data_IF_221502401697
#
_entry.id   IF_221502401697
#
_cell.length_a   1.000
_cell.length_b   1.000
_cell.length_c   1.000
_cell.angle_alpha   90.00
_cell.angle_beta   90.00
_cell.angle_gamma   90.00
#
_symmetry.space_group_name_H-M   'P 1'
#
loop_
_entity.id
_entity.type
_entity.pdbx_description
1 polymer ?
#
# COMPACT_ATOMS: atom_id res chain seq x y z
N UNK A 1 46.32 -60.31 -29.24
CA UNK A 1 45.00 -61.60 -29.65
C UNK A 1 43.92 -61.49 -28.67
N UNK A 2 42.82 -60.87 -29.55
CA UNK A 2 41.35 -60.78 -28.28
C UNK A 2 40.71 -61.67 -29.44
N UNK A 3 39.80 -62.25 -28.16
CA UNK A 3 38.50 -63.30 -28.98
C UNK A 3 37.15 -62.59 -28.56
N UNK A 4 36.21 -62.64 -29.04
CA UNK A 4 35.41 -63.04 -29.10
C UNK A 4 34.30 -63.50 -28.24
N UNK A 5 33.05 -62.97 -27.58
CA UNK A 5 31.99 -62.12 -28.66
C UNK A 5 30.23 -62.77 -27.76
N UNK A 6 29.48 -62.03 -27.62
CA UNK A 6 28.22 -61.99 -27.17
C UNK A 6 27.42 -60.87 -27.09
N UNK A 7 26.48 -61.15 -28.30
CA UNK A 7 25.16 -59.67 -28.14
C UNK A 7 24.14 -60.21 -27.24
N UNK A 8 22.51 -59.84 -27.17
CA UNK A 8 22.04 -58.49 -27.39
C UNK A 8 21.66 -57.72 -25.98
N UNK A 9 21.54 -56.26 -26.19
CA UNK A 9 19.56 -55.88 -25.99
C UNK A 9 19.50 -54.80 -26.79
N UNK A 10 18.67 -54.35 -27.27
CA UNK A 10 18.37 -52.77 -27.84
C UNK A 10 17.79 -51.54 -26.88
N UNK A 11 18.57 -50.00 -26.91
CA UNK A 11 16.92 -49.38 -26.90
C UNK A 11 16.52 -48.83 -28.08
N UNK A 12 14.83 -48.38 -28.12
CA UNK A 12 14.25 -47.37 -29.03
C UNK A 12 14.69 -46.17 -29.28
N UNK A 13 14.46 -45.57 -30.43
CA UNK A 13 13.60 -44.64 -30.90
C UNK A 13 14.06 -43.40 -29.94
N UNK A 14 14.83 -42.53 -30.60
CA UNK A 14 14.63 -40.83 -30.86
C UNK A 14 13.40 -40.82 -32.26
N UNK A 15 12.97 -39.87 -31.88
CA UNK A 15 12.47 -38.76 -32.57
C UNK A 15 12.61 -37.22 -32.07
N UNK A 16 13.53 -36.83 -32.43
CA UNK A 16 13.45 -34.93 -32.93
C UNK A 16 12.85 -33.85 -32.42
N UNK A 17 12.32 -32.80 -31.61
CA UNK A 17 12.31 -31.71 -32.69
C UNK A 17 11.21 -31.22 -32.37
N UNK A 18 10.29 -30.51 -32.15
CA UNK A 18 9.19 -29.66 -32.18
C UNK A 18 8.92 -28.35 -31.66
N UNK A 19 9.12 -26.96 -32.23
CA UNK A 19 8.98 -26.02 -32.44
C UNK A 19 8.05 -25.18 -31.45
N UNK A 20 8.92 -24.23 -30.58
CA UNK A 20 8.92 -23.70 -29.70
C UNK A 20 7.23 -22.96 -29.68
N UNK A 21 6.54 -23.05 -28.91
CA UNK A 21 5.01 -22.05 -28.82
C UNK A 21 5.38 -20.87 -27.93
N UNK A 22 5.78 -19.71 -28.39
CA UNK A 22 5.66 -18.83 -28.03
C UNK A 22 4.43 -18.25 -27.72
N UNK A 23 3.80 -18.32 -26.34
CA UNK A 23 2.42 -17.79 -25.82
C UNK A 23 2.92 -16.33 -26.09
N UNK A 24 1.74 -16.35 -27.05
CA UNK A 24 1.74 -14.48 -27.40
C UNK A 24 0.74 -14.59 -26.90
N UNK A 25 0.78 -13.10 -25.81
CA UNK A 25 0.05 -12.47 -24.42
C UNK A 25 -1.00 -11.67 -25.36
N UNK A 26 -2.61 -12.03 -25.28
CA UNK A 26 -3.73 -11.11 -25.63
C UNK A 26 -3.05 -9.74 -25.66
N UNK A 27 -3.59 -9.47 -26.92
CA UNK A 27 -3.63 -7.80 -26.89
C UNK A 27 -5.00 -7.37 -26.35
N UNK A 28 -5.15 -6.84 -25.99
CA UNK A 28 -6.07 -5.79 -25.15
C UNK A 28 -6.24 -4.98 -23.79
N UNK A 29 -5.34 -5.76 -23.03
CA UNK A 29 -5.49 -4.98 -21.67
C UNK A 29 -4.68 -4.06 -21.03
N UNK A 30 -3.57 -3.18 -22.30
CA UNK A 30 -2.52 -2.68 -21.88
C UNK A 30 -3.27 -0.80 -22.20
N UNK A 31 -4.16 -0.59 -23.21
CA UNK A 31 -4.22 0.75 -23.73
C UNK A 31 -5.53 1.23 -22.54
N UNK A 32 -6.35 -0.24 -22.16
CA UNK A 32 -7.81 0.19 -21.18
C UNK A 32 -7.08 0.51 -19.84
N UNK A 33 -6.01 -0.14 -19.36
CA UNK A 33 -5.28 0.31 -17.89
C UNK A 33 -4.90 1.68 -17.49
N UNK A 34 -3.87 1.79 -18.82
CA UNK A 34 -3.20 3.03 -19.17
C UNK A 34 -4.16 4.30 -19.11
N UNK A 35 -5.27 4.26 -19.96
CA UNK A 35 -6.47 5.34 -20.16
C UNK A 35 -7.09 5.35 -18.73
N UNK A 36 -7.20 4.41 -17.59
CA UNK A 36 -7.78 4.52 -16.70
C UNK A 36 -6.58 5.07 -15.43
N UNK A 37 -5.55 5.18 -15.04
CA UNK A 37 -4.36 5.22 -14.84
C UNK A 37 -4.32 7.27 -15.29
N UNK A 38 -4.47 7.31 -16.22
CA UNK A 38 -4.72 8.64 -16.81
C UNK A 38 -5.66 9.68 -16.17
N UNK A 39 -6.85 8.82 -16.11
CA UNK A 39 -8.32 9.53 -15.84
C UNK A 39 -8.19 9.63 -14.07
N UNK A 40 -7.79 8.53 -13.82
CA UNK A 40 -7.37 8.77 -12.06
C UNK A 40 -6.66 10.15 -11.69
N UNK A 41 -5.42 9.72 -12.41
CA UNK A 41 -3.62 10.87 -12.04
C UNK A 41 -5.04 12.74 -12.49
N UNK A 42 -6.09 12.53 -13.87
CA UNK A 42 -6.23 14.03 -14.29
C UNK A 42 -7.52 14.22 -12.84
N UNK A 43 -7.91 13.60 -12.58
CA UNK A 43 -8.53 13.78 -11.21
C UNK A 43 -8.44 13.87 -10.06
N UNK A 44 -7.49 13.56 -9.71
CA UNK A 44 -6.55 13.90 -8.31
C UNK A 44 -5.98 15.04 -9.13
N UNK A 45 -5.29 15.46 -10.07
CA UNK A 45 -4.79 16.57 -10.04
C UNK A 45 -5.81 18.25 -10.16
N UNK A 46 -7.07 17.53 -10.70
CA UNK A 46 -8.39 18.09 -10.59
C UNK A 46 -9.14 18.67 -8.87
N UNK A 47 -8.18 18.05 -7.90
CA UNK A 47 -8.64 17.74 -6.82
C UNK A 47 -9.96 16.99 -6.30
N UNK A 48 -10.61 15.77 -7.64
CA UNK A 48 -11.40 15.00 -6.84
C UNK A 48 -10.57 13.74 -5.98
N UNK A 49 -11.45 13.17 -5.49
CA UNK A 49 -11.39 11.97 -4.15
C UNK A 49 -11.38 10.70 -5.59
N UNK A 50 -10.44 10.37 -5.63
CA UNK A 50 -9.98 9.32 -6.11
C UNK A 50 -10.00 8.02 -5.07
N UNK A 51 -10.90 6.58 -5.87
CA UNK A 51 -10.62 4.99 -4.70
C UNK A 51 -9.55 4.52 -5.79
N UNK A 52 -8.47 4.30 -4.79
CA UNK A 52 -7.39 3.22 -5.07
C UNK A 52 -6.61 1.72 -4.87
N UNK A 53 -6.78 1.07 -5.64
CA UNK A 53 -6.28 -0.31 -4.75
C UNK A 53 -5.13 -0.58 -4.63
N UNK A 54 -4.90 -0.98 -3.33
CA UNK A 54 -3.32 -1.79 -2.60
C UNK A 54 -3.48 -3.33 -2.79
N UNK A 55 -2.08 -3.77 -3.11
CA UNK A 55 -1.87 -5.15 -3.38
C UNK A 55 -2.72 -5.85 -1.88
N UNK A 56 -2.61 -7.46 -2.24
CA UNK A 56 -3.01 -8.17 -1.00
C UNK A 56 -1.96 -8.12 -0.35
N UNK A 57 -2.32 -8.03 1.47
CA UNK A 57 -3.76 -8.59 1.73
C UNK A 57 -4.20 -7.44 1.98
N UNK A 58 -3.76 -5.86 1.44
CA UNK A 58 -4.49 -4.21 1.87
C UNK A 58 -6.01 -4.21 1.39
N UNK A 59 -6.81 -3.48 1.85
CA UNK A 59 -7.94 -2.89 1.28
C UNK A 59 -8.12 -2.00 0.14
N UNK A 60 -8.84 -1.12 -0.32
CA UNK A 60 -8.34 0.23 -1.17
C UNK A 60 -8.53 1.46 -0.47
N UNK A 61 -7.86 2.21 -0.49
CA UNK A 61 -7.64 3.92 -0.18
C UNK A 61 -8.58 4.42 -1.00
N UNK A 62 -8.96 5.67 -0.29
CA UNK A 62 -9.65 6.81 -0.34
C UNK A 62 -8.60 7.85 -0.83
N UNK A 63 -8.50 8.76 -1.68
CA UNK A 63 -7.37 9.94 -1.61
C UNK A 63 -7.77 11.10 -2.54
N UNK A 64 -7.36 12.24 -1.81
CA UNK A 64 -7.39 13.51 -2.64
C UNK A 64 -6.19 14.55 -1.93
N UNK A 65 -6.02 16.04 -3.27
CA UNK A 65 -4.89 16.39 -2.78
C UNK A 65 -5.72 17.44 -1.24
N UNK A 66 -6.74 17.57 -0.68
CA UNK A 66 -7.56 18.00 -0.07
C UNK A 66 -8.52 17.28 1.40
N UNK A 67 -8.45 17.60 2.05
CA UNK A 67 -8.68 16.23 3.31
C UNK A 67 -10.11 16.66 3.46
N UNK A 68 -10.55 17.63 3.31
CA UNK A 68 -12.14 17.50 3.32
C UNK A 68 -12.65 16.64 2.16
N UNK A 69 -11.85 16.99 1.04
CA UNK A 69 -12.34 15.72 -0.03
C UNK A 69 -12.83 14.35 0.38
N UNK A 70 -11.32 13.77 0.82
CA UNK A 70 -11.32 12.52 1.23
C UNK A 70 -12.96 12.72 2.23
N UNK A 71 -12.77 13.32 3.46
CA UNK A 71 -13.93 13.27 4.51
C UNK A 71 -15.19 13.36 3.62
N UNK A 72 -15.67 14.60 2.38
CA UNK A 72 -16.91 14.13 1.89
C UNK A 72 -17.40 13.13 0.84
N UNK A 73 -16.56 12.42 0.33
CA UNK A 73 -16.47 11.01 -0.22
C UNK A 73 -16.66 10.10 0.84
N UNK A 74 -16.18 10.10 1.95
CA UNK A 74 -16.65 9.09 2.82
C UNK A 74 -17.74 9.29 3.29
N UNK A 75 -18.50 10.84 3.75
CA UNK A 75 -19.34 10.98 4.16
C UNK A 75 -19.55 11.40 5.98
N UNK A 76 -18.08 11.80 5.76
CA UNK A 76 -17.78 12.34 7.05
C UNK A 76 -17.54 13.69 7.05
N UNK A 77 -17.36 14.61 8.30
CA UNK A 77 -17.50 15.83 8.73
C UNK A 77 -15.88 16.67 7.96
N UNK A 78 -16.23 17.20 7.37
CA UNK A 78 -15.06 18.04 6.48
C UNK A 78 -13.92 17.72 7.40
N UNK A 79 -13.59 18.63 8.41
CA UNK A 79 -12.32 18.75 9.93
C UNK A 79 -12.20 17.59 10.18
N UNK A 80 -12.36 16.32 9.77
CA UNK A 80 -12.40 15.13 10.53
C UNK A 80 -10.56 14.74 9.93
N UNK A 81 -9.86 13.95 11.13
CA UNK A 81 -8.74 14.19 10.83
C UNK A 81 -8.47 12.84 9.39
N UNK A 82 -7.55 13.14 8.67
CA UNK A 82 -6.77 12.24 7.48
C UNK A 82 -5.49 11.86 7.50
N UNK A 83 -4.68 10.62 6.96
CA UNK A 83 -4.04 10.48 7.22
C UNK A 83 -2.89 11.27 5.98
N UNK A 84 -1.50 11.61 6.12
CA UNK A 84 -0.82 12.17 5.20
C UNK A 84 -0.42 10.55 4.13
N UNK A 85 -0.65 10.98 3.05
CA UNK A 85 0.35 9.74 1.97
C UNK A 85 1.55 10.48 1.25
N UNK A 86 2.81 9.82 2.03
CA UNK A 86 3.98 9.51 1.30
C UNK A 86 3.96 8.70 0.14
N UNK A 87 3.82 9.46 -1.40
CA UNK A 87 3.86 8.65 -2.44
C UNK A 87 5.12 8.91 -3.50
N UNK A 88 6.50 9.63 -3.13
CA UNK A 88 7.49 9.74 -3.27
C UNK A 88 8.63 9.71 -2.58
N UNK A 89 10.03 10.26 -3.06
CA UNK A 89 11.08 10.97 -2.14
C UNK A 89 11.35 12.11 -1.83
N UNK A 90 10.44 12.76 -2.61
CA UNK A 90 10.13 14.54 -2.80
C UNK A 90 9.07 14.74 -1.30
N UNK A 91 8.02 13.90 -1.02
CA UNK A 91 7.29 14.04 -0.17
C UNK A 91 7.61 13.41 1.35
N UNK A 92 8.28 12.54 0.99
CA UNK A 92 9.44 11.43 2.38
C UNK A 92 10.36 12.21 2.73
N UNK A 93 10.95 13.62 1.85
CA UNK A 93 12.02 14.06 2.64
C UNK A 93 11.64 15.60 3.03
N UNK A 94 10.56 16.37 2.23
CA UNK A 94 9.64 17.26 3.05
C UNK A 94 9.06 16.68 4.48
N UNK A 95 8.57 15.62 4.65
CA UNK A 95 7.64 14.68 6.31
C UNK A 95 9.24 14.71 7.16
N UNK A 96 10.28 14.02 6.76
CA UNK A 96 11.47 13.45 7.54
C UNK A 96 11.87 14.74 8.43
N UNK A 97 11.87 15.95 7.70
CA UNK A 97 12.32 17.69 8.41
C UNK A 97 11.62 18.00 9.00
N UNK A 98 10.26 17.77 9.30
CA UNK A 98 9.81 17.96 10.27
C UNK A 98 9.53 16.92 11.21
N UNK A 99 10.25 15.76 11.26
CA UNK A 99 9.96 14.82 12.85
C UNK A 99 11.11 15.09 13.58
N UNK A 100 10.78 15.04 14.80
CA UNK A 100 12.12 15.02 15.75
C UNK A 100 12.40 13.72 16.25
N UNK A 101 13.03 12.68 15.13
CA UNK A 101 13.87 11.23 15.68
C UNK A 101 15.13 11.49 14.66
N UNK A 102 15.85 10.33 15.04
CA UNK A 102 17.09 10.53 15.03
C UNK A 102 17.61 9.69 13.68
N UNK A 103 18.41 9.28 13.04
CA UNK A 103 18.82 8.67 11.98
C UNK A 103 18.36 7.55 11.89
N UNK A 104 18.76 6.78 12.88
CA UNK A 104 18.22 5.54 12.83
C UNK A 104 16.66 5.11 12.75
N UNK A 105 16.36 6.15 13.79
CA UNK A 105 14.66 5.75 14.16
C UNK A 105 13.63 6.20 12.41
N UNK A 106 14.56 7.27 11.93
CA UNK A 106 14.31 7.45 10.30
C UNK A 106 13.89 6.18 9.24
N UNK A 107 15.27 5.38 9.85
CA UNK A 107 15.13 4.24 8.77
C UNK A 107 14.46 3.51 9.23
N UNK A 108 14.61 3.14 10.46
CA UNK A 108 13.24 2.31 10.92
C UNK A 108 11.62 2.68 10.60
N UNK A 109 11.66 4.31 10.29
CA UNK A 109 10.32 4.54 9.88
C UNK A 109 9.92 4.30 8.89
N UNK A 110 11.17 4.27 7.71
CA UNK A 110 11.11 4.26 6.16
C UNK A 110 10.64 2.57 5.85
N UNK A 111 11.40 1.40 7.00
CA UNK A 111 10.99 0.19 6.49
C UNK A 111 9.83 0.06 7.53
N UNK A 112 9.12 0.31 8.27
CA UNK A 112 7.61 0.62 8.51
C UNK A 112 6.77 0.82 7.52
N UNK A 113 7.22 1.49 7.10
CA UNK A 113 6.09 2.47 6.17
C UNK A 113 6.05 1.89 4.58
N UNK A 114 7.41 1.00 4.38
CA UNK A 114 7.47 0.94 2.78
C UNK A 114 7.58 -0.58 2.42
N UNK A 115 8.43 -0.88 3.47
CA UNK A 115 8.06 -2.92 3.57
C UNK A 115 7.52 -3.59 4.29
N UNK A 116 7.25 -2.98 5.71
CA UNK A 116 5.97 -4.05 6.50
C UNK A 116 4.66 -3.05 6.00
N UNK A 117 4.66 -1.68 5.51
CA UNK A 117 3.20 -1.38 4.77
C UNK A 117 2.35 -1.00 5.86
N UNK A 118 2.55 -0.65 7.66
CA UNK A 118 2.26 -0.09 8.96
C UNK A 118 1.37 1.77 7.90
N UNK A 119 0.75 1.94 9.10
CA UNK A 119 0.38 3.33 8.75
C UNK A 119 1.23 3.66 10.29
N UNK A 120 1.75 4.54 10.54
CA UNK A 120 2.29 5.19 11.93
C UNK A 120 1.61 6.12 12.11
N UNK A 121 1.89 6.43 13.78
CA UNK A 121 1.72 7.68 14.14
C UNK A 121 3.18 8.17 14.38
N UNK A 122 3.97 9.18 13.93
CA UNK A 122 5.25 9.51 13.83
C UNK A 122 4.71 11.30 15.06
N UNK A 123 5.85 11.41 15.85
CA UNK A 123 6.21 12.51 16.18
C UNK A 123 6.60 13.82 15.48
N UNK A 124 6.55 14.73 15.50
CA UNK A 124 6.54 16.03 14.56
C UNK A 124 6.94 17.02 15.90
N UNK A 125 8.23 17.34 15.41
CA UNK A 125 9.20 18.64 16.04
C UNK A 125 8.26 20.05 15.84
N UNK A 126 7.41 20.56 14.36
CA UNK A 126 6.51 20.95 13.98
C UNK A 126 5.26 20.67 13.07
N UNK A 127 4.11 21.17 13.20
CA UNK A 127 2.98 20.91 12.14
C UNK A 127 3.00 22.01 11.24
N UNK A 128 3.38 21.80 10.16
CA UNK A 128 2.98 22.66 9.14
C UNK A 128 1.64 22.74 8.24
N UNK A 129 1.02 24.16 8.04
CA UNK A 129 -0.84 23.98 7.66
C UNK A 129 -1.09 22.41 6.84
N UNK A 130 -0.44 22.16 6.07
CA UNK A 130 -0.88 21.11 5.32
C UNK A 130 -0.69 20.22 5.69
N UNK A 131 -0.29 19.41 6.94
CA UNK A 131 0.28 18.45 7.51
C UNK A 131 -1.16 18.44 9.10
N UNK A 132 -1.69 19.43 9.00
CA UNK A 132 -2.52 19.86 10.46
C UNK A 132 -3.70 18.94 10.42
N UNK A 133 -4.85 18.93 8.92
CA UNK A 133 -5.65 17.20 9.40
C UNK A 133 -4.93 16.07 9.61
N UNK A 134 -3.71 15.65 9.37
CA UNK A 134 -3.49 14.28 9.36
C UNK A 134 -2.62 13.96 11.24
N UNK A 135 -2.55 15.41 12.16
CA UNK A 135 -2.24 15.46 12.95
C UNK A 135 -2.72 15.98 14.37
N UNK A 136 -2.61 15.21 15.16
CA UNK A 136 -3.04 15.12 16.85
C UNK A 136 -1.84 14.76 18.09
N UNK A 137 -1.68 16.25 18.70
CA UNK A 137 -1.56 15.50 20.02
C UNK A 137 0.11 15.82 19.61
N UNK A 138 0.48 16.29 18.79
CA UNK A 138 1.95 16.41 18.40
C UNK A 138 2.28 15.08 17.20
N UNK A 139 1.72 14.73 16.95
CA UNK A 139 2.04 13.25 16.28
C UNK A 139 0.59 13.20 14.79
N UNK A 140 1.61 13.18 13.85
CA UNK A 140 1.33 12.86 12.12
C UNK A 140 0.58 11.23 11.46
N UNK A 141 -0.73 11.03 11.27
CA UNK A 141 -0.80 9.65 11.17
C UNK A 141 -0.17 9.61 9.81
N UNK A 142 0.67 8.60 9.21
CA UNK A 142 1.38 8.99 8.04
C UNK A 142 0.66 7.16 7.14
N UNK A 143 0.84 7.22 6.06
CA UNK A 143 1.02 6.07 5.65
C UNK A 143 1.38 6.11 4.09
N UNK A 144 2.78 4.95 3.70
CA UNK A 144 3.01 4.72 2.36
C UNK A 144 2.86 3.40 1.68
N UNK A 145 2.09 2.62 2.19
CA UNK A 145 1.77 1.57 1.61
C UNK A 145 1.84 1.89 -0.14
N UNK A 146 2.19 1.68 -0.95
CA UNK A 146 2.15 2.07 -2.91
C UNK A 146 2.49 0.60 -3.25
N UNK A 147 1.28 0.50 -3.68
CA UNK A 147 1.44 -0.38 -4.75
C UNK A 147 1.81 0.22 -6.09
N UNK A 148 3.32 -0.52 -6.51
CA UNK A 148 3.96 -0.19 -7.88
C UNK A 148 3.68 0.11 -9.10
N UNK A 149 2.02 -0.30 -9.48
CA UNK A 149 1.39 0.06 -10.56
C UNK A 149 1.00 1.20 -10.52
N UNK A 150 0.78 1.64 -9.25
CA UNK A 150 0.14 2.80 -9.22
C UNK A 150 1.01 4.29 -9.08
N UNK A 151 2.12 3.82 -9.59
CA UNK A 151 3.43 4.72 -9.93
C UNK A 151 2.93 6.07 -10.87
N UNK A 152 2.26 5.68 -12.27
CA UNK A 152 1.93 6.60 -13.41
C UNK A 152 0.53 7.53 -12.62
N UNK A 153 -0.04 7.13 -11.52
CA UNK A 153 -0.97 8.24 -10.74
C UNK A 153 -0.52 9.18 -9.85
N UNK A 154 0.80 8.30 -9.18
CA UNK A 154 0.46 9.07 -7.97
C UNK A 154 1.81 9.80 -8.26
N UNK A 155 2.88 9.81 -8.94
CA UNK A 155 4.18 10.88 -9.23
C UNK A 155 3.84 12.18 -9.47
N UNK A 156 3.99 12.77 -8.83
CA UNK A 156 4.28 14.56 -9.15
C UNK A 156 3.13 15.21 -8.82
N UNK A 157 1.64 14.73 -8.33
CA UNK A 157 0.24 15.06 -7.82
C UNK A 157 0.76 15.89 -7.03
N UNK A 158 1.56 15.82 -5.97
CA UNK A 158 1.80 16.75 -4.92
C UNK A 158 1.28 15.63 -3.73
N UNK A 159 1.25 16.29 -2.66
CA UNK A 159 0.59 16.25 -1.27
C UNK A 159 -0.82 15.44 -1.78
N UNK A 160 -0.78 14.24 -0.95
CA UNK A 160 -2.13 13.42 -0.68
C UNK A 160 -2.91 13.24 0.45
N UNK A 161 -3.68 13.71 0.69
CA UNK A 161 -4.25 13.15 2.15
C UNK A 161 -5.10 11.92 1.79
N UNK A 162 -4.93 11.11 2.69
CA UNK A 162 -5.21 9.00 2.36
C UNK A 162 -6.38 8.60 3.61
N UNK A 163 -7.07 8.05 3.20
CA UNK A 163 -8.42 6.69 4.30
C UNK A 163 -8.28 5.58 3.54
N UNK A 164 -9.01 4.44 4.34
CA UNK A 164 -9.61 3.81 4.02
C UNK A 164 -10.51 3.87 2.91
N UNK A 165 -10.88 2.90 2.04
CA UNK A 165 -12.14 3.58 1.24
C UNK A 165 -13.24 2.81 1.80
N UNK A 166 -14.14 3.37 2.52
CA UNK A 166 -15.40 2.99 3.10
C UNK A 166 -16.31 3.99 3.41
N UNK A 167 -17.48 4.16 3.60
CA UNK A 167 -18.43 4.54 4.75
C UNK A 167 -17.96 4.62 5.67
N UNK A 168 -18.17 5.91 6.42
CA UNK A 168 -17.78 6.02 8.05
C UNK A 168 -18.73 5.11 9.19
N UNK A 169 -18.13 3.67 9.76
CA UNK A 169 -19.11 2.64 9.80
C UNK A 169 -18.96 1.64 9.36
N UNK A 170 -18.49 1.50 8.25
CA UNK A 170 -18.50 0.25 7.10
C UNK A 170 -17.28 -0.47 6.99
N UNK A 171 -16.89 -1.22 6.52
CA UNK A 171 -15.94 -2.29 6.41
C UNK A 171 -15.03 -1.64 4.96
N UNK A 172 -13.77 -1.54 4.86
CA UNK A 172 -13.13 -1.17 3.46
C UNK A 172 -13.27 -1.76 2.75
N UNK A 173 -13.56 -1.25 1.12
CA UNK A 173 -13.61 -1.81 0.16
C UNK A 173 -12.16 -2.77 -0.44
N UNK A 174 -12.64 -4.17 -0.54
CA UNK A 174 -11.70 -5.20 -0.87
C UNK A 174 -11.43 -5.36 -2.58
N UNK A 175 -12.70 -4.86 -2.82
CA UNK A 175 -12.26 -4.44 -4.62
C UNK A 175 -12.72 -3.16 -5.42
N UNK A 176 -12.10 -3.22 -6.69
CA UNK A 176 -13.15 -1.81 -7.34
C UNK A 176 -14.67 -2.21 -7.34
N UNK A 177 -14.98 -2.98 -7.65
CA UNK A 177 -16.53 -3.58 -7.81
C UNK A 177 -17.38 -2.82 -6.30
N UNK A 178 -16.72 -3.16 -4.99
CA UNK A 178 -17.40 -2.91 -4.10
C UNK A 178 -17.51 -1.33 -3.81
N UNK A 179 -16.09 -0.74 -4.29
CA UNK A 179 -15.74 0.81 -4.08
C UNK A 179 -17.00 1.42 -4.98
N UNK A 180 -17.53 1.02 -5.99
CA UNK A 180 -18.51 1.68 -6.82
C UNK A 180 -19.30 1.69 -6.54
N UNK A 181 -20.20 0.49 -5.58
CA UNK A 181 -21.15 0.39 -4.99
C UNK A 181 -21.46 1.17 -3.64
N UNK A 182 -20.02 1.53 -2.90
CA UNK A 182 -19.51 1.94 -1.67
C UNK A 182 -20.04 3.73 -2.11
N UNK A 183 -19.30 4.18 -3.37
CA UNK A 183 -18.93 5.36 -3.04
C UNK A 183 -19.80 6.33 -4.02
N UNK A 184 -20.09 7.83 -4.12
CA UNK A 184 -21.16 8.06 -4.97
C UNK A 184 -20.53 8.77 -6.15
N UNK A 185 -21.00 8.73 -7.38
CA UNK A 185 -20.56 8.82 -8.65
C UNK A 185 -19.62 9.57 -9.23
N UNK A 186 -19.46 10.97 -8.19
CA UNK A 186 -18.55 12.00 -8.06
C UNK A 186 -16.83 11.42 -7.95
N UNK A 187 -17.33 10.04 -7.11
CA UNK A 187 -15.66 9.57 -6.73
C UNK A 187 -15.56 8.75 -7.93
N UNK A 188 -14.40 9.13 -8.09
CA UNK A 188 -13.50 8.23 -9.18
C UNK A 188 -13.02 7.30 -8.88
N UNK A 189 -13.46 5.75 -9.31
CA UNK A 189 -12.89 4.31 -9.01
C UNK A 189 -11.82 3.83 -9.75
N UNK A 190 -11.09 3.67 -9.81
CA UNK A 190 -10.01 3.06 -10.68
C UNK A 190 -9.58 1.76 -10.33
N UNK A 191 -10.36 0.87 -11.58
CA UNK A 191 -10.67 -0.28 -12.03
C UNK A 191 -9.08 -0.95 -12.25
N UNK A 192 -8.58 -1.52 -11.29
CA UNK A 192 -7.53 -2.33 -11.73
C UNK A 192 -7.51 -3.48 -10.12
N UNK A 193 -7.53 -4.80 -10.43
CA UNK A 193 -6.98 -5.76 -9.52
C UNK A 193 -5.26 -6.44 -9.48
N UNK A 194 -5.13 -6.95 -8.42
CA UNK A 194 -3.92 -7.45 -8.46
C UNK A 194 -4.35 -9.19 -9.01
N UNK A 195 -5.54 -9.79 -9.27
CA UNK A 195 -5.79 -10.64 -9.27
C UNK A 195 -6.51 -11.73 -7.98
N UNK A 196 -5.63 -10.93 -6.72
CA UNK A 196 -6.39 -11.66 -5.85
C UNK A 196 -7.78 -11.68 -5.00
N UNK A 197 -8.15 -12.41 -4.18
CA UNK A 197 -9.82 -12.49 -4.03
C UNK A 197 -10.09 -11.16 -3.14
N UNK A 198 -11.36 -10.17 -3.23
CA UNK A 198 -11.39 -9.05 -2.04
C UNK A 198 -11.44 -9.83 -0.60
N UNK A 199 -11.43 -11.11 -0.47
CA UNK A 199 -12.03 -11.86 1.26
C UNK A 199 -10.48 -11.54 1.32
N UNK A 200 -10.65 -11.88 2.88
CA UNK A 200 -9.02 -11.58 3.61
C UNK A 200 -8.56 -10.35 3.55
N UNK A 201 -8.82 -9.15 2.99
CA UNK A 201 -8.25 -7.93 2.85
C UNK A 201 -8.24 -6.97 4.13
N UNK A 202 -7.62 -6.31 4.56
CA UNK A 202 -7.90 -5.79 5.84
C UNK A 202 -7.27 -4.10 5.45
N UNK A 203 -8.12 -3.10 6.46
CA UNK A 203 -6.71 -2.09 6.73
C UNK A 203 -5.45 -2.73 7.26
N UNK A 204 -4.18 -1.46 7.19
CA UNK A 204 -3.69 -1.57 7.81
C UNK A 204 -3.56 -1.47 9.43
N UNK A 205 -2.25 -1.94 9.25
CA UNK A 205 -2.16 -2.21 11.49
C UNK A 205 -1.78 -0.95 11.57
N UNK A 206 -2.10 0.11 12.41
CA UNK A 206 -1.16 1.16 12.98
C UNK A 206 -0.69 0.96 14.01
N UNK A 207 0.55 1.12 14.26
CA UNK A 207 1.30 2.14 15.12
C UNK A 207 2.00 3.24 15.60
N UNK A 208 2.22 3.46 16.80
CA UNK A 208 2.79 4.16 17.29
C UNK A 208 4.49 4.62 17.31
N UNK A 209 4.97 5.43 16.80
CA UNK A 209 6.44 5.73 16.42
C UNK A 209 6.89 6.27 18.03
N UNK A 210 8.04 5.95 18.81
CA UNK A 210 8.46 7.18 19.67
C UNK A 210 9.61 7.81 19.17
N UNK A 211 9.88 9.11 19.73
CA UNK A 211 11.57 9.55 19.52
C UNK A 211 12.70 8.91 19.97
N UNK A 212 12.59 7.60 20.74
CA UNK A 212 13.70 6.92 21.09
C UNK A 212 13.37 5.61 19.93
N UNK A 213 13.01 5.15 18.74
CA UNK A 213 12.63 3.90 17.88
C UNK A 213 12.20 3.10 19.03
N UNK A 214 11.15 3.82 19.92
CA UNK A 214 10.36 1.97 20.45
C UNK A 214 9.13 2.61 19.53
N UNK A 215 8.07 1.16 19.51
CA UNK A 215 7.06 1.33 18.87
C UNK A 215 5.62 0.86 19.86
N UNK A 216 4.28 0.96 19.71
CA UNK A 216 3.59 0.36 20.47
C UNK A 216 2.29 0.43 19.38
N UNK A 217 1.54 -0.56 19.41
CA UNK A 217 0.66 -0.90 18.49
C UNK A 217 -0.93 -0.13 19.33
N UNK A 218 -1.42 0.11 18.06
CA UNK A 218 -2.32 1.12 17.76
C UNK A 218 -3.59 1.10 17.40
N UNK A 219 -3.78 -0.07 16.53
CA UNK A 219 -4.76 -0.24 15.55
C UNK A 219 -4.66 -1.88 14.94
N UNK A 220 -5.78 -2.99 15.25
CA UNK A 220 -5.39 -3.95 14.24
C UNK A 220 -5.77 -4.16 12.78
N UNK A 221 -4.83 -4.43 12.33
CA UNK A 221 -5.12 -4.67 10.63
C UNK A 221 -4.67 -5.40 10.05
N UNK A 222 -3.83 -5.84 9.04
CA UNK A 222 -3.17 -6.53 7.84
C UNK A 222 -2.08 -7.70 8.80
N UNK A 223 -1.35 -6.56 8.96
CA UNK A 223 0.02 -7.06 9.52
C UNK A 223 -0.04 -7.85 10.74
N UNK A 224 -0.57 -7.25 11.90
CA UNK A 224 -0.41 -8.60 12.77
C UNK A 224 -1.64 -8.92 12.80
N UNK A 225 -2.75 -9.14 12.04
CA UNK A 225 -3.26 -10.30 11.89
C UNK A 225 -2.41 -11.23 11.13
N UNK A 226 -1.53 -11.50 9.91
CA UNK A 226 -0.68 -12.37 9.73
C UNK A 226 0.31 -12.81 10.34
N UNK A 227 0.78 -12.37 11.49
CA UNK A 227 1.69 -12.80 12.52
C UNK A 227 0.91 -13.66 13.93
N UNK A 228 -0.65 -13.72 13.80
CA UNK A 228 -1.49 -13.98 14.93
C UNK A 228 -2.00 -13.13 16.33
N UNK A 229 -1.31 -11.85 16.01
CA UNK A 229 -2.34 -10.55 16.53
C UNK A 229 -0.64 -9.27 17.08
N UNK A 230 -1.12 -8.13 17.87
CA UNK A 230 -0.83 -7.27 18.35
C UNK A 230 0.42 -7.55 18.88
N UNK A 231 1.12 -8.60 19.81
CA UNK A 231 1.92 -8.83 20.80
C UNK A 231 2.89 -9.87 19.67
N UNK A 232 2.28 -10.63 18.89
CA UNK A 232 3.43 -11.40 17.76
C UNK A 232 4.14 -10.62 17.04
N UNK A 233 3.15 -9.90 16.27
CA UNK A 233 3.86 -8.91 15.59
C UNK A 233 4.57 -8.10 15.89
N UNK A 234 4.35 -7.08 17.32
CA UNK A 234 5.59 -6.24 18.05
C UNK A 234 7.05 -7.31 18.38
N UNK A 235 6.67 -8.94 18.73
CA UNK A 235 7.95 -9.07 19.15
C UNK A 235 8.76 -9.49 17.74
N UNK A 236 7.98 -9.91 16.69
CA UNK A 236 8.71 -10.18 15.24
C UNK A 236 9.22 -8.91 14.70
N UNK A 237 8.26 -7.47 15.04
CA UNK A 237 9.54 -6.19 14.66
C UNK A 237 10.58 -6.26 15.26
N UNK A 238 10.44 -6.43 16.54
CA UNK A 238 11.53 -6.20 17.77
C UNK A 238 13.03 -7.17 17.56
N UNK A 239 12.50 -8.78 16.45
CA UNK A 239 13.82 -9.68 16.07
C UNK A 239 14.22 -8.95 14.66
N UNK A 240 13.21 -8.73 14.12
CA UNK A 240 13.80 -8.24 12.85
C UNK A 240 14.48 -6.97 12.70
N UNK A 241 14.07 -6.19 13.42
CA UNK A 241 14.77 -4.51 13.06
C UNK A 241 15.25 -3.90 14.60
N UNK A 242 15.56 -5.06 15.50
CA UNK A 242 15.88 -4.52 16.39
C UNK A 242 15.11 -2.92 17.57
N UNK A 243 13.76 -3.20 17.19
CA UNK A 243 13.06 -2.03 17.95
C UNK A 243 12.54 -2.70 19.29
N UNK A 244 12.33 -1.66 20.20
CA UNK A 244 12.11 -1.77 21.32
C UNK A 244 10.48 -1.88 21.61
N UNK A 245 10.04 -2.45 22.23
CA UNK A 245 8.53 -2.92 22.20
C UNK A 245 7.86 -2.09 23.63
N UNK A 246 6.90 -1.04 23.84
CA UNK A 246 6.36 -0.71 24.44
C UNK A 246 5.24 -1.58 24.84
N UNK A 247 5.30 -2.03 25.61
CA UNK A 247 3.77 -2.54 26.35
C UNK A 247 2.98 -1.61 26.22
#
# INVERSE_FOLDING_TARGET
MGEVGGVPAQPSGHPRRGVGRVHRAPPGGGTHVSDALARARAALRAGAAVVLPNPYPLTSVVTARVPAVVNEAKGRPATQSVALWLTDDERWTEFTELTDVDERTRSLMHRLLVAERVTLLVPLRECPKWAESATRDGKALVFAARWSRLAPVLTGVGRLHVSSANRTGHAPCGSPEQARKTFPEKVHVLDMDDGRPADGRSATTTLELRHDGSVSHVRTGAQDRAHGGPAAYLTYLARTYGVRGCR
#
